data_IF_508645418324
#
_entry.id   IF_508645418324
#
_cell.length_a   1.000
_cell.length_b   1.000
_cell.length_c   1.000
_cell.angle_alpha   90.00
_cell.angle_beta   90.00
_cell.angle_gamma   90.00
#
_symmetry.space_group_name_H-M   'P 1'
#
loop_
_entity.id
_entity.type
_entity.pdbx_description
1 polymer ?
#
# COMPACT_ATOMS: atom_id res chain seq x y z
N UNK A 1 18.48 8.32 25.89
CA UNK A 1 19.48 6.88 24.97
C UNK A 1 19.76 5.85 25.57
N UNK A 2 19.08 4.89 25.31
CA UNK A 2 20.41 3.62 25.11
C UNK A 2 19.67 2.85 24.21
N UNK A 3 20.60 2.75 23.07
CA UNK A 3 20.05 1.89 21.95
C UNK A 3 20.41 -0.32 22.05
N UNK A 4 19.82 -0.74 22.88
CA UNK A 4 19.45 -1.89 22.09
C UNK A 4 19.25 -2.20 20.76
N UNK A 5 20.20 -2.70 20.45
CA UNK A 5 20.31 -4.00 18.85
C UNK A 5 19.07 -4.58 19.22
N UNK A 6 18.31 -3.94 18.19
CA UNK A 6 17.22 -5.02 17.31
C UNK A 6 18.16 -5.61 16.10
N UNK A 7 18.25 -7.29 16.51
CA UNK A 7 18.97 -7.97 15.91
C UNK A 7 17.90 -8.42 14.93
N UNK A 8 17.76 -7.95 13.50
CA UNK A 8 16.83 -8.21 12.76
C UNK A 8 16.51 -9.38 12.31
N UNK A 9 15.69 -9.87 12.68
CA UNK A 9 15.21 -10.99 11.21
C UNK A 9 15.50 -11.15 9.99
N UNK A 10 16.31 -11.92 9.48
CA UNK A 10 16.67 -11.18 7.40
C UNK A 10 14.81 -11.47 6.74
N UNK A 11 14.02 -12.07 7.15
CA UNK A 11 13.37 -12.93 6.22
C UNK A 11 11.72 -12.77 6.71
N UNK A 12 11.14 -12.38 7.81
CA UNK A 12 9.44 -12.87 8.30
C UNK A 12 8.85 -12.00 7.85
N UNK A 13 8.98 -10.65 7.21
CA UNK A 13 7.48 -9.56 6.89
C UNK A 13 6.71 -9.47 5.72
N UNK A 14 7.73 -9.98 4.39
CA UNK A 14 6.94 -10.09 3.56
C UNK A 14 6.58 -11.35 3.14
N UNK A 15 6.86 -12.09 3.57
CA UNK A 15 6.56 -13.70 3.56
C UNK A 15 4.68 -13.89 3.86
N UNK A 16 4.75 -13.42 4.76
CA UNK A 16 3.40 -13.40 5.97
C UNK A 16 2.12 -13.10 4.90
N UNK A 17 2.28 -11.84 4.56
CA UNK A 17 1.10 -11.65 3.76
C UNK A 17 1.14 -12.10 2.34
N UNK A 18 1.82 -12.85 1.74
CA UNK A 18 1.69 -13.60 0.40
C UNK A 18 0.92 -14.67 0.86
N UNK A 19 1.45 -15.50 2.33
CA UNK A 19 0.63 -17.04 2.81
C UNK A 19 -0.95 -16.36 3.18
N UNK A 20 -1.43 -15.58 3.99
CA UNK A 20 -2.34 -14.93 4.29
C UNK A 20 -3.18 -14.62 3.00
N UNK A 21 -2.72 -13.94 1.20
CA UNK A 21 -3.65 -13.81 0.60
C UNK A 21 -3.79 -14.92 0.05
N UNK A 22 -3.08 -16.03 -0.02
CA UNK A 22 -3.26 -17.44 -0.93
C UNK A 22 -4.43 -18.04 0.11
N UNK A 23 -4.71 -18.24 1.48
CA UNK A 23 -5.10 -18.84 2.57
C UNK A 23 -6.27 -18.13 2.20
N UNK A 24 -6.59 -16.71 1.88
CA UNK A 24 -7.98 -15.97 1.88
C UNK A 24 -8.34 -16.67 0.41
N UNK A 25 -7.69 -16.59 -0.68
CA UNK A 25 -8.53 -16.81 -1.92
C UNK A 25 -8.72 -18.23 -1.89
N UNK A 26 -8.11 -18.81 -0.96
CA UNK A 26 -8.31 -20.70 -1.38
C UNK A 26 -10.14 -20.92 -0.46
N UNK A 27 -10.48 -20.10 0.73
CA UNK A 27 -11.55 -19.68 1.04
C UNK A 27 -13.09 -19.68 0.43
N UNK A 28 -12.77 -19.07 -1.07
CA UNK A 28 -13.64 -18.05 -1.96
C UNK A 28 -14.10 -18.78 -2.94
N UNK A 29 -12.37 -19.96 -3.54
CA UNK A 29 -12.35 -20.75 -4.58
C UNK A 29 -13.41 -21.98 -4.61
N UNK A 30 -13.47 -22.43 -3.13
CA UNK A 30 -13.81 -23.82 -3.16
C UNK A 30 -15.76 -24.02 -2.07
N UNK A 31 -16.68 -22.48 -2.24
CA UNK A 31 -17.58 -22.98 -2.23
C UNK A 31 -18.64 -22.91 -3.16
N UNK A 32 -19.36 -23.70 -3.02
CA UNK A 32 -20.15 -23.92 -4.01
C UNK A 32 -21.21 -23.16 -4.53
N UNK A 33 -21.21 -21.75 -5.34
CA UNK A 33 -21.84 -20.47 -5.68
C UNK A 33 -23.23 -20.71 -6.11
N UNK A 34 -24.18 -20.11 -5.90
CA UNK A 34 -25.40 -19.49 -6.92
C UNK A 34 -24.90 -18.88 -8.43
N UNK A 35 -25.89 -19.05 -9.12
CA UNK A 35 -25.63 -18.76 -10.29
C UNK A 35 -25.67 -17.36 -10.32
N UNK A 36 -24.59 -16.67 -10.97
CA UNK A 36 -24.35 -15.53 -11.98
C UNK A 36 -23.56 -14.94 -11.61
N UNK A 37 -22.16 -14.94 -10.31
CA UNK A 37 -20.94 -14.41 -9.69
C UNK A 37 -19.91 -14.58 -9.39
N UNK A 38 -18.77 -15.13 -9.70
CA UNK A 38 -17.85 -15.74 -9.07
C UNK A 38 -17.22 -14.79 -8.59
N UNK A 39 -17.67 -14.77 -6.95
CA UNK A 39 -16.40 -13.55 -6.58
C UNK A 39 -15.13 -13.46 -6.90
N UNK A 40 -14.50 -12.33 -7.14
CA UNK A 40 -13.19 -11.98 -7.80
C UNK A 40 -12.56 -10.77 -6.64
N UNK A 41 -11.55 -11.22 -6.50
CA UNK A 41 -10.60 -10.11 -5.20
C UNK A 41 -10.63 -8.81 -5.94
N UNK A 42 -10.27 -9.22 -7.02
CA UNK A 42 -9.74 -7.78 -7.44
C UNK A 42 -10.89 -7.58 -9.38
N UNK A 43 -11.09 -6.55 -9.59
CA UNK A 43 -12.16 -6.27 -10.69
C UNK A 43 -10.92 -6.18 -12.08
N UNK A 44 -11.23 -5.75 -13.15
CA UNK A 44 -10.56 -5.51 -14.53
C UNK A 44 -10.76 -3.83 -14.53
N UNK A 45 -9.93 -3.41 -15.56
CA UNK A 45 -10.38 -1.60 -15.62
C UNK A 45 -9.39 -1.31 -14.91
N UNK A 46 -7.91 -1.81 -14.82
CA UNK A 46 -6.53 -0.91 -13.30
C UNK A 46 -7.22 -0.39 -12.40
N UNK A 47 -6.09 0.60 -12.10
CA UNK A 47 -6.04 0.97 -10.65
C UNK A 47 -5.09 2.19 -10.29
N UNK A 48 -5.67 3.42 -10.04
CA UNK A 48 -4.98 4.11 -9.79
C UNK A 48 -4.24 4.75 -8.26
N UNK A 49 -2.87 5.18 -8.09
CA UNK A 49 -2.47 5.49 -6.98
C UNK A 49 -2.52 6.71 -6.66
N UNK A 50 -2.55 7.14 -5.20
CA UNK A 50 -2.60 8.47 -4.94
C UNK A 50 -1.18 8.56 -3.59
N UNK A 51 -0.58 9.80 -3.55
CA UNK A 51 0.20 9.83 -1.87
C UNK A 51 -0.24 10.97 -1.79
N UNK A 52 -0.60 10.93 -0.31
CA UNK A 52 -1.02 12.21 0.47
C UNK A 52 -0.28 12.18 2.00
N UNK A 53 -0.14 13.85 2.07
CA UNK A 53 -0.05 14.28 3.83
C UNK A 53 -1.03 14.31 4.19
N UNK A 54 -1.22 14.53 5.95
CA UNK A 54 -1.92 15.08 6.59
C UNK A 54 -1.43 15.77 7.96
N UNK A 55 -1.77 16.73 8.36
CA UNK A 55 -1.54 17.30 9.65
C UNK A 55 -2.86 17.66 10.54
N UNK A 56 -2.70 18.04 12.18
CA UNK A 56 -3.63 18.62 12.56
C UNK A 56 -4.20 19.97 11.83
N UNK A 57 -3.29 20.50 11.41
CA UNK A 57 -4.14 21.62 10.68
C UNK A 57 -4.40 21.42 9.75
N UNK A 58 -4.38 20.31 8.60
CA UNK A 58 -5.46 20.20 7.34
C UNK A 58 -4.45 19.00 6.57
N UNK A 59 -5.01 18.74 5.67
CA UNK A 59 -4.63 17.56 4.45
C UNK A 59 -4.15 18.54 3.12
N UNK A 60 -2.72 18.18 3.01
CA UNK A 60 -2.24 18.22 1.63
C UNK A 60 -3.04 17.79 0.49
N UNK A 61 -2.72 18.64 -0.94
CA UNK A 61 -3.30 17.87 -1.91
C UNK A 61 -2.44 16.54 -2.20
N UNK A 62 -3.09 15.66 -2.48
CA UNK A 62 -2.76 14.39 -2.83
C UNK A 62 -2.16 14.45 -4.13
N UNK A 63 -1.46 13.65 -4.51
CA UNK A 63 -0.45 13.36 -5.92
C UNK A 63 -0.58 12.31 -6.72
N UNK A 64 -0.97 11.93 -7.46
CA UNK A 64 -1.07 10.99 -8.62
C UNK A 64 0.16 10.47 -8.74
N UNK A 65 0.08 9.15 -8.52
CA UNK A 65 1.25 8.25 -8.80
C UNK A 65 1.18 7.10 -9.91
N UNK A 66 1.81 7.33 -11.11
CA UNK A 66 1.28 6.27 -12.62
C UNK A 66 2.57 5.52 -11.77
N UNK A 67 1.94 4.27 -12.30
CA UNK A 67 3.01 2.72 -11.96
C UNK A 67 3.50 2.70 -10.71
N UNK A 68 4.92 2.07 -10.77
CA UNK A 68 5.57 2.10 -9.36
C UNK A 68 6.60 3.12 -8.95
N UNK A 69 6.13 3.58 -7.97
CA UNK A 69 6.25 5.34 -7.63
C UNK A 69 8.27 4.71 -7.49
N UNK A 70 8.80 5.49 -8.34
CA UNK A 70 10.74 5.29 -8.01
C UNK A 70 11.11 6.73 -7.10
N UNK A 71 12.20 6.27 -6.89
CA UNK A 71 12.88 7.46 -5.73
C UNK A 71 12.97 8.51 -5.95
N UNK A 72 13.01 9.22 -7.48
CA UNK A 72 13.04 10.57 -7.73
C UNK A 72 11.62 11.26 -7.32
N UNK A 73 10.72 10.14 -7.81
CA UNK A 73 9.19 10.66 -7.81
C UNK A 73 8.82 10.68 -6.29
N UNK A 74 9.48 9.86 -5.53
CA UNK A 74 8.77 10.34 -4.33
C UNK A 74 9.85 11.36 -3.68
N UNK A 75 11.04 12.08 -3.96
CA UNK A 75 11.79 12.96 -3.53
C UNK A 75 11.02 14.53 -4.32
N UNK A 76 10.45 14.01 -5.43
CA UNK A 76 9.88 15.35 -6.35
C UNK A 76 8.40 15.55 -5.24
N UNK A 77 7.86 14.25 -4.72
CA UNK A 77 6.51 14.93 -3.94
C UNK A 77 6.62 15.31 -2.28
N UNK A 78 7.98 14.76 -1.67
CA UNK A 78 8.27 15.21 -0.66
C UNK A 78 8.93 16.61 -0.86
N UNK A 79 9.33 16.95 -1.60
CA UNK A 79 9.81 18.84 -2.12
C UNK A 79 8.61 19.51 -2.07
N UNK A 80 7.50 18.92 -3.26
CA UNK A 80 6.44 19.77 -3.13
C UNK A 80 5.51 19.94 -1.90
N UNK A 81 5.24 18.72 -1.42
CA UNK A 81 4.17 18.50 -0.28
C UNK A 81 4.42 18.90 1.30
N UNK A 82 5.75 18.29 1.54
CA UNK A 82 6.48 18.73 2.86
C UNK A 82 7.49 19.42 3.17
N UNK A 83 7.90 20.21 2.00
CA UNK A 83 8.56 21.15 2.30
C UNK A 83 8.06 22.38 2.21
N UNK A 84 6.25 22.67 1.69
CA UNK A 84 5.96 23.58 1.85
C UNK A 84 5.11 23.81 2.66
N UNK A 85 4.80 22.66 3.28
CA UNK A 85 3.35 22.38 4.83
C UNK A 85 4.62 23.13 5.77
N UNK A 86 5.80 23.13 5.89
CA UNK A 86 6.55 24.24 7.04
C UNK A 86 7.05 25.65 6.80
N UNK A 87 6.01 26.49 6.73
CA UNK A 87 6.45 28.15 6.84
C UNK A 87 5.83 28.45 8.31
#
# INVERSE_FOLDING_TARGET
>A
MKRDAMVGDPGGHHQRHKKARVEFAKTYVTKPQSFNTVPKVKHGGGSKMFWGCFAASGTGCPDCVDGIMKSDDYQRILGHNVVAIVK
#
